data_IF_777864060100
#
_entry.id   IF_777864060100
#
_cell.length_a   1.000
_cell.length_b   1.000
_cell.length_c   1.000
_cell.angle_alpha   90.00
_cell.angle_beta   90.00
_cell.angle_gamma   90.00
#
_symmetry.space_group_name_H-M   'P 1'
#
loop_
_entity.id
_entity.type
_entity.pdbx_description
1 polymer ?
#
# COMPACT_ATOMS: atom_id res chain seq x y z
N UNK A 1 5.80 12.45 11.90
CA UNK A 1 6.36 10.10 11.91
C UNK A 1 6.34 9.79 10.23
N UNK A 2 7.45 9.35 9.51
CA UNK A 2 6.75 8.99 8.35
C UNK A 2 5.89 8.32 8.15
N UNK A 3 5.34 8.59 7.10
CA UNK A 3 3.91 8.03 6.41
C UNK A 3 4.01 7.13 4.71
N UNK A 4 4.06 6.10 5.08
CA UNK A 4 4.26 5.51 3.23
C UNK A 4 2.47 5.19 2.70
N UNK A 5 1.88 5.57 1.06
CA UNK A 5 0.92 5.51 1.36
C UNK A 5 0.92 4.45 -0.38
N UNK A 6 0.34 3.53 -0.51
CA UNK A 6 0.13 2.60 -1.12
C UNK A 6 -1.35 3.03 -2.31
N UNK A 7 -1.13 3.72 -3.37
CA UNK A 7 -2.48 4.16 -4.18
C UNK A 7 -2.89 2.91 -5.12
N UNK A 8 -4.34 1.93 -5.10
CA UNK A 8 -4.52 1.30 -6.16
C UNK A 8 -5.72 2.06 -6.54
N UNK A 9 -5.46 1.37 -7.78
CA UNK A 9 -6.77 2.17 -9.05
C UNK A 9 -7.49 0.35 -9.52
N UNK A 10 -8.30 0.50 -9.13
CA UNK A 10 -8.64 -1.36 -9.24
C UNK A 10 -10.10 -1.48 -10.07
N UNK A 11 -9.71 -2.11 -10.70
CA UNK A 11 -11.34 -2.95 -11.89
C UNK A 11 -12.09 -3.48 -10.83
N UNK A 12 -11.53 -4.47 -9.57
CA UNK A 12 -12.29 -5.00 -8.71
C UNK A 12 -12.19 -4.54 -7.37
N UNK A 13 -12.64 -4.34 -6.74
CA UNK A 13 -12.23 -4.02 -5.22
C UNK A 13 -11.95 -5.71 -4.24
N UNK A 14 -13.16 -6.68 -4.35
CA UNK A 14 -13.39 -7.51 -3.77
C UNK A 14 -12.16 -8.60 -4.16
N UNK A 15 -11.98 -8.60 -4.81
CA UNK A 15 -10.64 -9.68 -5.99
C UNK A 15 -8.81 -9.41 -5.50
N UNK A 16 -9.30 -7.66 -5.37
CA UNK A 16 -8.21 -7.25 -5.08
C UNK A 16 -7.88 -7.26 -3.25
N UNK A 17 -9.10 -7.06 -2.33
CA UNK A 17 -9.34 -7.43 -1.11
C UNK A 17 -8.84 -8.64 -0.64
N UNK A 18 -9.28 -9.85 -1.52
CA UNK A 18 -8.81 -11.24 -1.05
C UNK A 18 -7.06 -11.56 -1.52
N UNK A 19 -6.83 -10.74 -2.50
CA UNK A 19 -5.24 -11.08 -2.28
C UNK A 19 -4.84 -10.37 -1.50
N UNK A 20 -4.75 -9.03 -0.90
CA UNK A 20 -4.29 -8.10 0.10
C UNK A 20 -4.15 -9.02 1.35
N UNK A 21 -5.20 -10.03 1.73
CA UNK A 21 -5.89 -10.64 3.06
C UNK A 21 -4.99 -12.06 2.66
N UNK A 22 -4.38 -12.23 1.83
CA UNK A 22 -3.61 -13.83 1.37
C UNK A 22 -1.99 -13.31 1.61
N UNK A 23 -2.18 -12.25 2.06
CA UNK A 23 -0.72 -11.42 1.50
C UNK A 23 -0.33 -10.53 2.54
N UNK A 24 -0.99 -9.82 3.82
CA UNK A 24 -0.48 -8.44 4.56
C UNK A 24 0.41 -8.16 4.75
N UNK A 25 0.50 -6.46 4.84
CA UNK A 25 1.60 -5.83 4.92
C UNK A 25 2.40 -6.24 6.32
N UNK A 26 3.83 -6.13 6.31
CA UNK A 26 4.64 -6.63 7.33
C UNK A 26 4.20 -5.80 8.63
N UNK A 27 4.64 -6.98 10.08
CA UNK A 27 3.90 -6.48 10.93
C UNK A 27 5.37 -4.94 11.90
N UNK A 28 5.61 -4.22 10.75
CA UNK A 28 6.28 -3.18 11.10
C UNK A 28 5.49 -2.34 11.10
N UNK A 29 5.26 -1.08 11.93
CA UNK A 29 4.65 -0.47 11.64
C UNK A 29 2.99 -0.47 11.75
N UNK A 30 1.89 0.59 11.52
CA UNK A 30 0.82 0.36 11.92
C UNK A 30 0.36 0.79 10.46
N UNK A 31 -0.65 -0.42 10.06
CA UNK A 31 -1.27 -0.19 8.91
C UNK A 31 -2.87 0.56 8.56
N UNK A 32 -3.46 0.86 7.87
CA UNK A 32 -4.77 1.10 7.42
C UNK A 32 -5.07 0.98 6.06
N UNK A 33 -6.50 0.51 5.71
CA UNK A 33 -6.87 0.73 4.58
C UNK A 33 -8.34 1.46 4.77
N UNK A 34 -8.29 2.50 3.04
CA UNK A 34 -8.66 3.83 3.23
C UNK A 34 -8.83 3.73 1.63
N UNK A 35 -10.52 3.68 1.77
CA UNK A 35 -11.60 3.26 0.49
C UNK A 35 -12.52 4.80 0.04
N UNK A 36 -11.75 4.98 -1.29
CA UNK A 36 -12.56 5.82 -1.87
C UNK A 36 -14.09 6.27 -1.42
N UNK A 37 -14.64 7.55 -1.18
CA UNK A 37 -15.70 7.47 -1.15
C UNK A 37 -16.69 8.09 -2.01
N UNK A 38 -16.03 8.48 -3.32
CA UNK A 38 -16.05 8.89 -4.66
C UNK A 38 -15.63 8.44 -5.42
N UNK A 39 -14.70 6.94 -5.55
CA UNK A 39 -14.36 6.22 -6.40
C UNK A 39 -14.43 4.70 -5.11
N UNK A 40 -15.35 4.06 -5.25
CA UNK A 40 -15.31 2.94 -4.64
C UNK A 40 -14.14 1.50 -4.99
N UNK A 41 -13.56 1.84 -6.07
CA UNK A 41 -12.25 0.75 -6.54
C UNK A 41 -11.06 1.92 -6.28
N UNK A 42 -10.98 3.25 -5.28
CA UNK A 42 -9.60 3.64 -5.04
C UNK A 42 -9.46 3.40 -3.68
N UNK A 43 -8.07 2.46 -3.88
CA UNK A 43 -7.84 2.19 -2.37
C UNK A 43 -6.56 2.52 -1.87
N UNK A 44 -6.35 3.23 -1.12
CA UNK A 44 -4.80 3.82 -0.32
C UNK A 44 -4.52 2.75 1.08
N UNK A 45 -3.40 2.09 0.88
CA UNK A 45 -2.64 1.20 1.82
C UNK A 45 -2.02 2.38 2.63
N UNK A 46 -2.51 2.67 3.69
CA UNK A 46 -1.61 3.60 4.57
C UNK A 46 -0.97 3.09 5.91
N UNK A 47 0.26 3.50 5.93
CA UNK A 47 1.70 3.00 7.04
C UNK A 47 2.04 3.71 7.63
N UNK A 48 1.88 4.18 9.27
CA UNK A 48 2.77 4.71 9.41
C UNK A 48 3.70 4.08 10.34
N UNK A 49 4.91 4.43 10.29
CA UNK A 49 6.50 4.25 10.30
C UNK A 49 7.33 5.28 11.19
N UNK A 50 7.74 3.86 12.14
CA UNK A 50 8.82 4.82 13.14
C UNK A 50 9.86 5.29 12.42
N UNK A 51 10.62 6.78 12.25
CA UNK A 51 12.00 6.79 11.52
C UNK A 51 12.88 5.51 11.80
N UNK A 52 13.11 4.86 12.77
CA UNK A 52 13.62 3.42 12.62
C UNK A 52 13.35 2.91 11.85
N UNK A 53 12.73 2.63 11.61
CA UNK A 53 11.78 1.25 10.82
C UNK A 53 11.74 1.74 9.39
N UNK A 54 11.92 2.75 8.93
CA UNK A 54 11.92 3.51 7.49
C UNK A 54 12.42 1.96 6.05
N UNK A 55 14.01 2.28 6.89
CA UNK A 55 14.43 1.19 5.56
C UNK A 55 13.93 0.27 5.59
N UNK A 56 13.53 -0.65 7.05
CA UNK A 56 13.10 -1.82 6.79
C UNK A 56 11.65 -1.76 6.21
N UNK A 57 10.60 -1.13 5.81
CA UNK A 57 9.82 -1.52 5.43
C UNK A 57 10.20 -0.67 3.33
N UNK A 58 11.09 0.04 3.20
CA UNK A 58 11.46 0.06 2.24
C UNK A 58 12.09 -1.09 1.63
N UNK A 59 12.70 -1.85 2.37
CA UNK A 59 13.58 -2.98 1.70
C UNK A 59 12.40 -4.16 1.07
N UNK A 60 11.29 -4.07 2.30
CA UNK A 60 10.34 -4.89 2.36
C UNK A 60 9.48 -5.10 1.03
N UNK A 61 9.23 -3.73 0.58
CA UNK A 61 8.26 -2.85 -0.85
C UNK A 61 8.97 -3.09 -1.61
N UNK A 62 10.26 -3.52 -1.92
CA UNK A 62 11.10 -3.42 -2.76
C UNK A 62 12.06 -5.19 -2.60
N UNK A 63 11.38 -5.72 -1.93
CA UNK A 63 11.68 -7.36 -2.43
C UNK A 63 10.84 -7.72 -3.37
N UNK A 64 11.69 -8.89 -3.78
CA UNK A 64 11.49 -9.59 -4.93
C UNK A 64 9.91 -10.07 -4.72
N UNK A 65 9.29 -10.65 -3.73
CA UNK A 65 8.22 -10.47 -3.34
C UNK A 65 6.85 -9.96 -3.51
N UNK A 66 7.70 -8.86 -3.08
CA UNK A 66 6.69 -7.89 -3.44
C UNK A 66 6.57 -7.54 -4.83
N UNK A 67 7.41 -7.32 -5.33
CA UNK A 67 7.36 -6.69 -6.61
C UNK A 67 6.72 -7.71 -7.39
N UNK A 68 6.57 -9.19 -7.48
CA UNK A 68 5.79 -10.04 -7.93
C UNK A 68 4.35 -9.60 -7.31
N UNK A 69 4.01 -9.33 -6.19
CA UNK A 69 2.81 -9.06 -5.46
C UNK A 69 2.09 -7.98 -6.51
N UNK A 70 3.34 -7.04 -7.10
CA UNK A 70 2.84 -5.53 -7.41
C UNK A 70 2.37 -5.69 -9.05
N UNK A 71 3.29 -6.76 -9.75
CA UNK A 71 2.94 -7.36 -10.90
C UNK A 71 1.34 -7.65 -10.73
N UNK A 72 1.07 -8.63 -10.11
CA UNK A 72 -0.61 -9.24 -10.07
C UNK A 72 -1.31 -7.90 -9.93
N UNK A 73 -1.15 -7.06 -9.16
CA UNK A 73 -2.34 -6.10 -8.49
C UNK A 73 -2.06 -5.17 -10.01
N UNK A 74 -1.64 -4.92 -10.05
CA UNK A 74 -0.78 -3.86 -11.15
C UNK A 74 -1.66 -4.85 -12.92
N UNK A 75 -2.33 -5.65 -12.61
CA UNK A 75 -2.79 -6.62 -13.82
C UNK A 75 -4.22 -6.54 -13.37
N UNK A 76 -4.48 -6.27 -12.39
CA UNK A 76 -6.34 -6.41 -11.94
C UNK A 76 -6.82 -4.98 -11.52
N UNK A 77 -5.62 -3.83 -12.27
CA UNK A 77 -5.56 -2.46 -11.72
C UNK A 77 -5.83 -1.71 -12.86
N UNK A 78 -6.69 -0.04 -13.33
CA UNK A 78 -7.20 0.05 -14.20
C UNK A 78 -5.96 1.30 -14.40
N UNK A 79 -4.88 1.02 -13.34
CA UNK A 79 -3.35 2.08 -13.56
C UNK A 79 -2.52 1.61 -12.72
N UNK A 80 -1.59 1.50 -12.98
CA UNK A 80 0.01 1.29 -11.91
C UNK A 80 -0.39 1.90 -10.65
N UNK A 81 -0.07 1.04 -9.71
CA UNK A 81 0.08 1.17 -8.35
C UNK A 81 1.15 2.67 -7.88
N UNK A 82 0.77 3.61 -7.19
CA UNK A 82 1.36 4.18 -7.00
C UNK A 82 2.59 3.92 -5.21
N UNK A 83 3.89 4.17 -5.06
CA UNK A 83 3.77 4.07 -3.23
C UNK A 83 4.80 5.73 -3.34
N UNK A 84 4.06 6.07 -2.38
CA UNK A 84 4.21 7.71 -1.82
C UNK A 84 4.69 7.84 -0.22
N UNK A 85 5.27 8.11 -0.14
CA UNK A 85 6.40 8.54 1.08
C UNK A 85 5.82 9.98 1.69
N UNK A 86 5.37 10.32 2.77
CA UNK A 86 4.98 11.45 3.15
C UNK A 86 5.71 11.55 4.37
N UNK A 87 6.27 12.77 5.21
CA UNK A 87 6.23 12.95 6.74
C UNK A 87 4.96 14.38 7.13
N UNK A 88 4.59 13.86 8.45
CA UNK A 88 3.77 14.81 9.11
C UNK A 88 4.62 16.13 9.25
N UNK A 89 4.26 17.05 9.06
CA UNK A 89 4.52 18.57 9.42
C UNK A 89 3.69 18.72 11.01
N UNK A 90 4.34 19.66 11.22
CA UNK A 90 3.61 20.42 13.01
C UNK A 90 3.08 21.48 11.99
N UNK A 91 1.85 21.80 12.60
CA UNK A 91 1.11 23.02 12.02
C UNK A 91 1.48 24.09 12.14
#
# INVERSE_FOLDING_TARGET
MPVVVIVHRLKNFDEWLKLFKADPPPKIGRWRLLRGSDDRNRVHVVGEVAASEVKAVKDFIGSQHMQDVFKRVNAMSTAPLEVIWLEELAP
#
